data_IF_107060535967
#
_entry.id   IF_107060535967
#
_cell.length_a   1.000
_cell.length_b   1.000
_cell.length_c   1.000
_cell.angle_alpha   90.00
_cell.angle_beta   90.00
_cell.angle_gamma   90.00
#
_symmetry.space_group_name_H-M   'P 1'
#
loop_
_entity.id
_entity.type
_entity.pdbx_description
1 polymer ?
#
# COMPACT_ATOMS: atom_id res chain seq x y z
N UNK A 1 4.12 21.83 -5.14
CA UNK A 1 2.88 21.08 -3.98
C UNK A 1 4.28 20.98 -3.14
N UNK A 2 3.90 20.35 -1.91
CA UNK A 2 4.09 19.95 -0.47
C UNK A 2 4.20 18.50 -0.57
N UNK A 3 6.07 17.89 -0.57
CA UNK A 3 5.30 16.36 -0.65
C UNK A 3 4.97 15.68 0.96
N UNK A 4 5.08 15.95 1.71
CA UNK A 4 3.91 15.79 2.88
C UNK A 4 2.63 15.41 2.61
N UNK A 5 2.07 16.74 1.73
CA UNK A 5 0.86 16.53 1.73
C UNK A 5 0.54 15.90 0.72
N UNK A 6 1.33 15.07 -0.43
CA UNK A 6 1.02 14.25 -1.46
C UNK A 6 1.39 13.12 -0.73
N UNK A 7 2.16 12.76 0.87
CA UNK A 7 2.65 11.54 0.67
C UNK A 7 1.02 11.19 1.91
N UNK A 8 0.63 12.38 2.78
CA UNK A 8 -1.27 12.28 3.24
C UNK A 8 -1.96 11.78 2.58
N UNK A 9 -2.22 12.38 1.14
CA UNK A 9 -3.31 12.41 0.05
C UNK A 9 -3.34 10.81 -0.36
N UNK A 10 -1.97 10.23 -0.61
CA UNK A 10 -1.44 8.61 -0.97
C UNK A 10 -2.18 7.56 0.28
N UNK A 11 -2.32 7.81 1.83
CA UNK A 11 -2.87 7.46 2.30
C UNK A 11 -4.55 7.45 2.45
N UNK A 12 -5.04 8.49 2.53
CA UNK A 12 -6.70 8.25 1.96
C UNK A 12 -6.90 7.44 1.04
N UNK A 13 -5.90 7.76 -0.42
CA UNK A 13 -6.12 6.36 -1.88
C UNK A 13 -5.84 5.28 -1.20
N UNK A 14 -5.14 4.84 -0.14
CA UNK A 14 -5.37 3.31 -0.29
C UNK A 14 -6.74 3.16 0.75
N UNK A 15 -7.21 3.92 1.23
CA UNK A 15 -8.25 3.64 2.12
C UNK A 15 -9.63 3.45 1.54
N UNK A 16 -9.60 4.13 0.30
CA UNK A 16 -10.53 3.84 -0.96
C UNK A 16 -10.62 3.11 -1.45
N UNK A 17 -9.06 2.43 -1.84
CA UNK A 17 -8.99 0.99 -2.29
C UNK A 17 -9.74 0.21 -1.96
N UNK A 18 -8.83 0.35 -0.52
CA UNK A 18 -9.57 -0.75 0.58
C UNK A 18 -11.11 -0.98 0.87
N UNK A 19 -11.87 -0.09 0.73
CA UNK A 19 -12.83 -0.03 0.67
C UNK A 19 -13.87 -0.74 -0.95
N UNK A 20 -12.99 -0.33 -1.73
CA UNK A 20 -13.71 -0.27 -2.98
C UNK A 20 -13.27 -2.31 -3.10
N UNK A 21 -12.14 -2.48 -3.19
CA UNK A 21 -11.53 -3.76 -3.10
C UNK A 21 -12.79 -4.83 -1.72
N UNK A 22 -12.79 -4.39 -1.02
CA UNK A 22 -13.16 -5.04 0.27
C UNK A 22 -14.82 -5.20 0.04
N UNK A 23 -15.64 -4.14 -0.67
CA UNK A 23 -16.67 -3.84 -0.89
C UNK A 23 -17.08 -5.41 -2.28
N UNK A 24 -16.29 -5.60 -3.63
CA UNK A 24 -16.29 -6.14 -4.16
C UNK A 24 -16.00 -7.65 -3.81
N UNK A 25 -15.22 -7.52 -2.81
CA UNK A 25 -14.85 -9.14 -2.15
C UNK A 25 -15.70 -9.37 -1.67
N UNK A 26 -16.35 -8.80 -0.83
CA UNK A 26 -17.74 -8.83 -0.11
C UNK A 26 -18.93 -9.67 -0.99
N UNK A 27 -19.27 -8.82 -2.46
CA UNK A 27 -20.17 -9.01 -2.84
C UNK A 27 -20.05 -10.58 -4.08
N UNK A 28 -18.20 -10.56 -4.25
CA UNK A 28 -18.39 -11.66 -4.78
C UNK A 28 -18.28 -13.41 -4.16
N UNK A 29 -18.17 -12.81 -2.67
CA UNK A 29 -18.11 -13.60 -1.82
C UNK A 29 -15.96 -14.59 -2.16
N UNK A 30 -15.36 -14.16 -2.95
CA UNK A 30 -13.87 -14.55 -3.24
C UNK A 30 -12.96 -13.61 -3.09
N UNK A 31 -12.50 -13.24 -2.41
CA UNK A 31 -11.33 -12.32 -2.47
C UNK A 31 -10.32 -12.49 -3.76
N UNK A 32 -9.55 -13.48 -3.61
CA UNK A 32 -8.70 -13.76 -4.33
C UNK A 32 -9.30 -13.58 -5.67
N UNK A 33 -10.75 -13.87 -6.15
CA UNK A 33 -10.91 -12.99 -7.57
C UNK A 33 -11.23 -11.51 -7.54
N UNK A 34 -11.62 -10.68 -6.35
CA UNK A 34 -11.44 -9.48 -6.16
C UNK A 34 -10.30 -8.97 -6.60
N UNK A 35 -9.19 -9.50 -6.25
CA UNK A 35 -7.72 -8.76 -6.00
C UNK A 35 -7.44 -8.80 -7.40
N UNK A 36 -7.92 -10.23 -8.10
CA UNK A 36 -7.52 -10.18 -9.54
C UNK A 36 -8.16 -9.23 -10.59
N UNK A 37 -9.48 -8.75 -10.07
CA UNK A 37 -10.33 -7.73 -10.64
C UNK A 37 -9.37 -6.53 -10.82
N UNK A 38 -9.18 -6.12 -9.48
CA UNK A 38 -8.64 -5.22 -9.16
C UNK A 38 -7.60 -4.79 -9.98
N UNK A 39 -6.60 -5.59 -9.91
CA UNK A 39 -5.15 -5.52 -10.62
C UNK A 39 -4.89 -6.03 -11.93
N UNK A 40 -6.06 -6.84 -12.73
CA UNK A 40 -6.41 -6.49 -13.81
C UNK A 40 -6.94 -5.80 -14.84
N UNK A 41 -7.80 -4.70 -14.11
CA UNK A 41 -8.28 -3.57 -14.41
C UNK A 41 -7.21 -2.33 -14.34
N UNK A 42 -6.46 -2.53 -12.89
CA UNK A 42 -5.41 -1.71 -13.01
C UNK A 42 -4.46 -2.15 -14.39
N UNK A 43 -3.63 -3.28 -14.50
CA UNK A 43 -3.16 -3.57 -16.22
C UNK A 43 -3.55 -3.13 -16.71
N UNK A 44 -5.24 -2.82 -17.57
CA UNK A 44 -5.36 -2.79 -18.68
C UNK A 44 -5.44 -1.25 -18.89
N UNK A 45 -6.12 -0.60 -17.89
CA UNK A 45 -6.02 1.25 -17.73
C UNK A 45 -4.38 1.52 -17.84
N UNK A 46 -3.12 1.05 -17.63
CA UNK A 46 -2.01 1.42 -16.98
C UNK A 46 -1.64 1.25 -18.78
N UNK A 47 -1.69 -0.44 -19.37
CA UNK A 47 -1.34 -0.61 -20.64
C UNK A 47 -1.84 0.46 -21.74
N UNK A 48 -3.14 0.53 -21.41
CA UNK A 48 -4.10 1.29 -22.83
C UNK A 48 -3.63 2.70 -22.13
N UNK A 49 -2.41 3.84 -21.40
CA UNK A 49 -1.47 4.57 -21.31
C UNK A 49 -0.67 4.33 -21.72
N UNK A 50 0.00 3.27 -22.08
CA UNK A 50 1.23 2.93 -22.02
C UNK A 50 1.44 3.07 -23.58
N UNK A 51 0.44 2.69 -24.52
CA UNK A 51 0.19 2.84 -25.97
C UNK A 51 0.26 4.08 -26.46
N UNK A 52 0.16 5.60 -25.73
CA UNK A 52 -0.23 6.51 -25.95
C UNK A 52 1.01 7.68 -25.45
N UNK A 53 1.67 6.66 -24.60
CA UNK A 53 2.78 7.64 -23.88
C UNK A 53 4.20 7.03 -24.57
N UNK A 54 4.81 7.50 -24.65
CA UNK A 54 6.39 7.72 -25.31
C UNK A 54 7.29 7.60 -23.95
N UNK A 55 7.22 8.39 -23.33
CA UNK A 55 7.64 8.27 -21.89
C UNK A 55 7.80 6.89 -21.31
N UNK A 56 6.92 6.33 -20.92
CA UNK A 56 6.41 4.76 -20.57
C UNK A 56 7.32 3.78 -21.14
N UNK A 57 7.47 4.47 -22.23
CA UNK A 57 8.72 3.52 -23.46
C UNK A 57 9.80 3.60 -22.91
N UNK A 58 9.77 4.95 -23.10
CA UNK A 58 11.79 4.98 -22.47
C UNK A 58 11.55 4.58 -21.49
N UNK A 59 10.61 4.78 -20.15
CA UNK A 59 10.70 4.20 -18.89
C UNK A 59 11.43 2.68 -18.93
N UNK A 60 10.73 1.66 -20.20
CA UNK A 60 11.04 0.22 -19.96
C UNK A 60 12.42 0.02 -20.57
N UNK A 61 13.00 1.39 -21.59
CA UNK A 61 14.17 0.55 -22.27
C UNK A 61 15.20 1.26 -21.41
N UNK A 62 14.74 2.56 -20.18
CA UNK A 62 15.65 2.50 -19.40
C UNK A 62 16.09 1.54 -18.22
N UNK A 63 15.09 0.73 -18.20
CA UNK A 63 14.96 -0.25 -16.64
C UNK A 63 15.44 -1.97 -17.75
N UNK A 64 15.08 -1.90 -18.80
CA UNK A 64 16.38 -3.09 -19.70
C UNK A 64 17.50 -2.42 -19.49
N UNK A 65 17.86 -1.55 -20.18
CA UNK A 65 19.28 -0.91 -20.56
C UNK A 65 19.86 -1.21 -18.47
N UNK A 66 19.50 -1.09 -17.72
CA UNK A 66 19.38 -0.66 -16.16
C UNK A 66 20.38 -2.69 -15.61
N UNK A 67 18.92 -3.61 -15.99
CA UNK A 67 18.79 -4.87 -15.86
C UNK A 67 20.31 -5.63 -16.54
N UNK A 68 20.54 -5.18 -17.71
CA UNK A 68 22.06 -5.40 -18.93
C UNK A 68 22.75 -5.21 -17.88
N UNK A 69 23.19 -3.92 -17.88
CA UNK A 69 24.44 -3.56 -16.96
C UNK A 69 24.48 -3.91 -15.84
N UNK A 70 23.95 -4.32 -14.67
CA UNK A 70 23.63 -4.76 -13.53
C UNK A 70 23.39 -4.38 -12.37
N UNK A 71 22.83 -2.73 -12.99
CA UNK A 71 22.70 -1.86 -12.35
C UNK A 71 21.38 -2.56 -11.12
N UNK A 72 20.32 -2.64 -11.92
CA UNK A 72 19.32 -3.15 -10.80
C UNK A 72 18.93 -5.08 -10.68
N UNK A 73 19.09 -5.51 -9.47
CA UNK A 73 18.63 -7.11 -10.08
C UNK A 73 17.20 -7.29 -10.40
N UNK A 74 17.17 -8.09 -11.28
CA UNK A 74 15.83 -8.68 -12.01
C UNK A 74 14.81 -9.06 -10.78
N UNK A 75 15.16 -9.50 -9.56
CA UNK A 75 13.93 -9.66 -8.76
C UNK A 75 13.24 -8.64 -8.62
N UNK A 76 14.00 -7.63 -8.37
CA UNK A 76 13.63 -6.19 -7.68
C UNK A 76 12.34 -5.83 -8.92
N UNK A 77 12.09 -6.11 -9.80
CA UNK A 77 11.15 -5.43 -10.78
C UNK A 77 10.00 -7.07 -10.67
N UNK A 78 10.13 -7.51 -9.72
CA UNK A 78 8.62 -8.47 -8.98
C UNK A 78 8.15 -7.74 -8.21
N UNK A 79 8.64 -6.39 -7.76
CA UNK A 79 7.60 -5.56 -6.62
C UNK A 79 6.21 -5.52 -7.02
N UNK A 80 5.47 -5.89 -8.16
CA UNK A 80 4.34 -5.80 -8.24
C UNK A 80 3.50 -7.08 -7.73
N UNK A 81 4.45 -8.40 -7.67
CA UNK A 81 4.13 -9.22 -7.04
C UNK A 81 3.46 -9.28 -5.49
N UNK A 82 4.27 -8.28 -4.92
CA UNK A 82 4.09 -7.78 -3.13
C UNK A 82 3.29 -7.25 -3.35
N UNK A 83 2.78 -6.39 -4.19
CA UNK A 83 1.72 -5.71 -4.26
C UNK A 83 0.12 -6.43 -4.59
N UNK A 84 0.33 -7.71 -5.13
CA UNK A 84 -0.27 -8.18 -5.46
C UNK A 84 -1.03 -9.48 -4.43
N UNK A 85 -0.11 -9.81 -3.04
CA UNK A 85 -0.28 -10.24 -2.09
C UNK A 85 -0.54 -8.86 -1.10
N UNK A 86 -0.65 -7.82 -1.08
CA UNK A 86 -0.84 -6.91 -0.01
C UNK A 86 -2.40 -7.17 -0.44
N UNK A 87 -2.62 -6.61 -2.10
CA UNK A 87 -4.00 -6.84 -2.03
C UNK A 87 -5.04 -8.32 -2.23
N UNK A 88 -4.65 -9.07 -2.69
CA UNK A 88 -5.45 -10.48 -1.80
C UNK A 88 -5.46 -10.94 -0.60
N UNK A 89 -4.69 -10.21 0.27
CA UNK A 89 -5.20 -10.24 1.96
C UNK A 89 -5.78 -9.17 1.87
N UNK A 90 -5.96 -7.72 1.75
CA UNK A 90 -7.10 -7.01 1.87
C UNK A 90 -8.09 -7.06 1.74
N UNK A 91 -8.29 -7.56 0.59
CA UNK A 91 -9.90 -8.02 0.08
C UNK A 91 -10.54 -9.31 0.51
N UNK A 92 -9.67 -9.93 1.31
CA UNK A 92 -9.83 -11.18 2.39
C UNK A 92 -10.37 -10.58 3.54
N UNK A 93 -9.80 -9.58 4.07
CA UNK A 93 -9.35 -9.54 5.54
C UNK A 93 -10.65 -8.04 5.88
N UNK A 94 -10.89 -7.04 5.22
CA UNK A 94 -11.56 -5.97 4.76
C UNK A 94 -12.74 -6.42 5.06
N UNK A 95 -13.75 -7.45 4.39
CA UNK A 95 -15.01 -7.41 4.84
C UNK A 95 -14.91 -8.01 6.02
N UNK A 96 -14.36 -8.66 7.09
CA UNK A 96 -13.89 -9.48 8.33
C UNK A 96 -14.01 -8.34 9.41
N UNK A 97 -12.88 -7.58 9.02
CA UNK A 97 -12.24 -6.33 10.63
C UNK A 97 -13.09 -5.03 10.09
N UNK A 98 -13.28 -4.54 8.54
CA UNK A 98 -13.69 -3.20 8.50
C UNK A 98 -12.31 -2.43 7.98
N UNK A 99 -12.45 -1.18 7.25
CA UNK A 99 -11.23 -0.81 6.34
C UNK A 99 -10.42 0.07 7.73
N UNK A 100 -10.68 0.21 8.68
CA UNK A 100 -10.38 1.27 9.70
C UNK A 100 -9.07 0.48 10.52
N UNK A 101 -10.06 -0.83 10.96
CA UNK A 101 -9.20 -2.38 11.76
C UNK A 101 -8.12 -2.31 10.77
N UNK A 102 -8.45 -2.77 9.64
CA UNK A 102 -7.54 -3.37 8.55
C UNK A 102 -6.17 -2.37 8.22
N UNK A 103 -6.25 -0.76 8.33
CA UNK A 103 -5.79 0.12 8.44
C UNK A 103 -4.58 0.17 9.50
N UNK A 104 -5.52 0.23 10.50
CA UNK A 104 -4.52 -0.47 11.81
C UNK A 104 -3.18 -1.46 11.95
N UNK A 105 -3.82 -2.30 11.69
CA UNK A 105 -2.93 -3.62 11.72
C UNK A 105 -2.13 -3.50 10.47
N UNK A 106 -2.13 -3.15 9.16
CA UNK A 106 -1.24 -2.39 7.97
C UNK A 106 -0.38 -1.68 8.41
N UNK A 107 -1.22 -0.51 8.99
CA UNK A 107 0.01 0.39 9.76
C UNK A 107 0.93 -0.18 10.32
N UNK A 108 0.47 -0.85 11.06
CA UNK A 108 1.87 -1.81 12.29
C UNK A 108 2.77 -2.41 11.49
N UNK A 109 2.73 -3.24 10.66
CA UNK A 109 3.12 -3.57 9.62
C UNK A 109 3.99 -2.85 8.32
N UNK A 110 3.73 -2.09 8.08
CA UNK A 110 4.32 -0.96 6.99
C UNK A 110 5.27 -0.36 7.84
N UNK A 111 5.13 0.11 9.39
CA UNK A 111 6.11 0.69 9.85
C UNK A 111 7.39 0.55 10.39
N UNK A 112 6.98 -1.00 11.09
CA UNK A 112 7.65 -1.83 11.44
C UNK A 112 8.71 -2.42 10.06
N UNK A 113 8.23 -2.60 9.06
CA UNK A 113 9.38 -2.96 7.66
C UNK A 113 10.03 -1.37 6.76
N UNK A 114 9.54 -0.18 7.49
CA UNK A 114 10.03 0.87 6.46
C UNK A 114 11.37 1.16 7.37
N UNK A 115 11.24 0.88 8.91
CA UNK A 115 12.72 1.47 9.52
C UNK A 115 13.76 0.25 8.97
N UNK A 116 13.25 -0.78 8.82
CA UNK A 116 14.29 -2.10 8.13
C UNK A 116 14.81 -1.37 6.62
N UNK A 117 13.77 -1.13 6.14
CA UNK A 117 14.29 -0.94 4.61
C UNK A 117 14.76 0.41 4.39
N UNK A 118 14.66 1.47 4.91
CA UNK A 118 15.42 2.60 5.35
C UNK A 118 16.72 2.15 5.36
N UNK A 119 17.25 1.32 6.74
CA UNK A 119 18.14 0.97 7.35
C UNK A 119 19.45 0.48 6.05
N UNK A 120 18.92 -0.39 5.18
CA UNK A 120 19.45 -1.36 4.27
C UNK A 120 19.47 -0.34 3.24
N UNK A 121 18.72 0.31 3.01
CA UNK A 121 19.22 1.37 1.58
C UNK A 121 18.67 0.67 0.40
N UNK A 122 17.14 0.17 0.78
CA UNK A 122 16.30 -0.56 -0.31
C UNK A 122 15.94 0.61 -1.21
N UNK A 123 15.47 1.77 -0.95
CA UNK A 123 14.85 2.71 -1.56
C UNK A 123 15.87 3.25 -3.23
N UNK A 124 17.13 2.70 -2.98
CA UNK A 124 17.75 3.47 -4.09
C UNK A 124 18.12 4.91 -3.51
N UNK A 125 17.65 5.83 -2.73
CA UNK A 125 17.76 7.23 -2.20
C UNK A 125 18.98 7.19 -1.31
N UNK A 126 19.71 6.39 -1.25
CA UNK A 126 20.87 5.63 -0.27
C UNK A 126 20.10 4.95 1.25
N UNK A 127 21.17 5.03 1.96
CA UNK A 127 20.64 4.12 3.37
C UNK A 127 19.98 5.45 4.41
N UNK A 128 19.32 5.81 4.90
CA UNK A 128 18.52 6.73 6.24
C UNK A 128 19.14 6.03 7.25
N UNK A 129 19.46 6.75 8.29
CA UNK A 129 19.75 6.65 9.25
C UNK A 129 18.48 6.69 10.54
N UNK A 130 19.16 5.47 11.37
CA UNK A 130 17.52 5.22 12.56
C UNK A 130 18.19 6.00 13.19
N UNK A 131 17.53 7.18 13.70
CA UNK A 131 17.52 8.30 14.75
C UNK A 131 16.12 7.19 16.05
N UNK A 132 16.42 7.64 17.20
CA UNK A 132 15.79 7.47 18.04
C UNK A 132 14.43 7.80 17.98
N UNK A 133 14.12 9.34 17.27
CA UNK A 133 12.72 9.72 17.48
C UNK A 133 12.24 9.05 16.46
N UNK A 134 12.52 8.39 14.94
CA UNK A 134 12.20 7.40 14.01
C UNK A 134 11.55 6.16 14.64
N UNK A 135 12.47 5.89 15.84
CA UNK A 135 11.85 4.57 16.26
C UNK A 135 11.04 4.85 17.26
N UNK A 136 10.93 5.81 18.08
CA UNK A 136 9.86 6.26 19.28
C UNK A 136 8.49 6.27 18.11
N UNK A 137 8.82 7.02 17.14
CA UNK A 137 7.45 7.39 16.37
C UNK A 137 7.04 5.97 16.06
N UNK A 138 7.88 4.78 15.55
CA UNK A 138 7.47 3.36 15.25
C UNK A 138 6.81 2.85 16.56
N UNK A 139 7.51 2.97 17.50
CA UNK A 139 6.93 2.62 18.72
C UNK A 139 5.13 2.74 18.75
N UNK A 140 5.03 4.01 19.08
CA UNK A 140 4.53 4.51 19.52
C UNK A 140 3.00 4.30 18.59
N UNK A 141 3.22 4.55 17.11
CA UNK A 141 2.29 4.05 15.72
C UNK A 141 2.31 2.89 16.36
N UNK A 142 2.85 2.06 16.49
CA UNK A 142 2.29 0.42 17.25
C UNK A 142 1.23 0.56 18.20
N UNK A 143 1.85 0.87 19.28
CA UNK A 143 0.87 1.10 20.62
C UNK A 143 -0.80 1.69 20.02
N UNK A 144 -0.09 2.96 19.53
CA UNK A 144 -1.66 3.40 18.81
C UNK A 144 -2.72 2.29 17.75
N UNK A 145 -2.20 1.44 17.14
CA UNK A 145 -2.72 0.56 16.44
C UNK A 145 -3.28 -0.63 17.76
N UNK A 146 -3.06 -0.58 18.73
CA UNK A 146 -3.36 -1.95 19.67
C UNK A 146 -4.19 -1.26 20.79
N UNK A 147 -4.14 0.19 20.83
CA UNK A 147 -5.06 0.74 21.75
C UNK A 147 -6.54 0.97 21.05
N UNK A 148 -5.97 1.12 19.35
CA UNK A 148 -7.19 1.22 18.45
C UNK A 148 -8.75 0.25 18.26
N UNK A 149 -7.99 -0.86 18.82
CA UNK A 149 -8.92 -2.28 19.35
C UNK A 149 -8.74 -3.20 20.05
N UNK A 150 -8.75 -2.29 21.24
CA UNK A 150 -8.40 -2.78 22.58
C UNK A 150 -10.24 -3.17 22.41
N UNK A 151 -11.47 -2.36 22.90
CA UNK A 151 -12.87 -2.99 22.92
C UNK A 151 -13.21 -4.22 21.89
N UNK A 152 -12.32 -4.18 20.62
CA UNK A 152 -12.62 -5.67 20.26
C UNK A 152 -12.08 -7.10 20.31
N UNK A 153 -11.31 -7.00 20.98
CA UNK A 153 -9.87 -7.83 21.96
C UNK A 153 -11.04 -8.96 22.03
N UNK A 154 -11.84 -8.79 23.12
CA UNK A 154 -12.63 -9.55 23.77
C UNK A 154 -14.26 -10.15 22.55
N UNK A 155 -14.25 -8.82 21.74
CA UNK A 155 -15.56 -9.53 21.04
C UNK A 155 -15.22 -10.68 20.09
N UNK A 156 -16.23 -11.55 20.12
CA UNK A 156 -15.86 -13.07 19.10
C UNK A 156 -16.06 -13.19 18.09
N UNK A 157 -16.16 -11.67 17.30
CA UNK A 157 -15.66 -11.72 15.93
C UNK A 157 -14.43 -10.89 15.70
N UNK A 158 -13.65 -10.73 16.61
CA UNK A 158 -12.16 -10.15 16.08
C UNK A 158 -11.24 -11.35 16.21
N UNK A 159 -11.33 -12.01 14.74
CA UNK A 159 -9.95 -12.55 14.40
C UNK A 159 -8.53 -12.02 14.26
N UNK A 160 -8.27 -12.78 15.40
CA UNK A 160 -6.97 -12.05 15.85
C UNK A 160 -5.47 -12.72 14.25
N UNK A 161 -6.03 -13.51 14.25
CA UNK A 161 -5.68 -14.15 12.54
C UNK A 161 -5.80 -13.18 11.07
N UNK A 162 -7.06 -12.52 11.27
CA UNK A 162 -6.96 -11.06 10.23
C UNK A 162 -6.30 -10.41 10.73
N UNK A 163 -6.17 -9.46 12.13
CA UNK A 163 -5.16 -8.63 12.68
C UNK A 163 -4.25 -8.94 12.41
N UNK A 164 -2.80 -10.21 12.12
CA UNK A 164 -1.87 -10.31 12.13
C UNK A 164 -1.58 -10.46 10.18
N UNK A 165 -3.08 -11.30 9.75
CA UNK A 165 -2.57 -11.16 8.32
C UNK A 165 -3.01 -9.46 7.83
N UNK A 166 -3.17 -8.76 8.72
CA UNK A 166 -3.21 -7.36 8.20
C UNK A 166 -1.45 -6.76 8.33
N UNK A 167 -0.92 -7.12 9.60
CA UNK A 167 -0.20 -6.45 9.41
C UNK A 167 1.08 -7.49 8.91
N UNK A 168 0.93 -8.13 8.12
CA UNK A 168 2.14 -8.65 7.01
C UNK A 168 1.90 -7.93 5.87
N UNK A 169 0.39 -7.72 5.77
CA UNK A 169 -0.27 -7.09 4.04
C UNK A 169 0.33 -5.61 4.18
N UNK A 170 0.85 -5.35 5.75
CA UNK A 170 1.56 -3.72 5.68
C UNK A 170 3.21 -4.04 5.67
N UNK A 171 3.40 -4.96 6.20
CA UNK A 171 5.09 -5.65 5.65
C UNK A 171 5.46 -5.28 4.30
N UNK A 172 4.68 -6.63 3.31
CA UNK A 172 4.68 -6.76 2.50
C UNK A 172 4.57 -5.24 1.39
N UNK A 173 3.55 -4.61 1.75
CA UNK A 173 3.69 -3.08 0.91
C UNK A 173 5.07 -2.14 1.17
N UNK A 174 5.30 -2.35 2.80
CA UNK A 174 6.44 -1.61 2.84
C UNK A 174 7.89 -1.88 2.14
N UNK A 175 8.39 -2.99 1.66
CA UNK A 175 9.09 -3.77 0.95
C UNK A 175 8.52 -3.41 -0.39
N UNK A 176 7.56 -3.30 -1.45
CA UNK A 176 7.47 -3.20 -2.25
C UNK A 176 7.69 -1.48 -2.33
N UNK A 177 6.89 -1.05 -1.46
CA UNK A 177 7.43 0.61 -1.76
C UNK A 177 8.74 1.13 -2.30
N UNK A 178 9.54 0.50 -1.40
CA UNK A 178 11.36 0.74 -1.07
C UNK A 178 11.66 0.00 -2.77
N UNK A 179 11.09 -0.99 -3.19
CA UNK A 179 11.57 -1.65 -4.69
C UNK A 179 10.86 -0.64 -5.92
N UNK A 180 9.73 -0.30 -5.89
CA UNK A 180 8.72 0.93 -6.47
C UNK A 180 9.86 2.28 -6.33
N UNK A 181 10.48 2.85 -5.65
CA UNK A 181 11.42 3.44 -5.30
C UNK A 181 12.73 3.19 -6.82
N UNK A 182 13.44 2.48 -6.21
CA UNK A 182 13.95 1.85 -7.03
C UNK A 182 13.87 1.74 -8.51
N UNK A 183 12.70 0.93 -8.93
CA UNK A 183 12.23 1.03 -10.14
C UNK A 183 12.43 2.55 -10.78
N UNK A 184 11.20 2.87 -10.19
CA UNK A 184 11.17 4.66 -10.49
C UNK A 184 12.71 4.98 -10.73
N UNK A 185 14.00 5.10 -9.88
CA UNK A 185 15.05 5.98 -10.16
C UNK A 185 15.72 5.53 -11.34
N UNK A 186 15.75 4.33 -11.63
CA UNK A 186 16.39 3.73 -12.95
C UNK A 186 15.44 4.11 -14.10
N UNK A 187 14.32 3.84 -14.08
CA UNK A 187 13.24 4.47 -15.41
C UNK A 187 13.05 5.56 -15.30
N UNK A 188 13.06 6.51 -14.24
CA UNK A 188 12.87 8.12 -14.28
C UNK A 188 11.04 8.57 -14.97
N UNK A 189 10.84 7.80 -14.87
CA UNK A 189 9.17 7.37 -14.74
C UNK A 189 7.98 6.32 -14.35
N UNK A 190 7.74 7.63 -13.32
CA UNK A 190 6.74 6.99 -12.49
C UNK A 190 5.02 5.49 -12.47
N UNK A 191 4.63 6.14 -14.22
CA UNK A 191 4.19 5.41 -14.46
C UNK A 191 4.42 3.69 -15.29
N UNK A 192 6.00 4.01 -16.06
CA UNK A 192 6.96 2.55 -15.91
C UNK A 192 6.58 1.62 -14.69
N UNK A 193 7.12 2.41 -13.70
CA UNK A 193 6.81 1.46 -12.04
C UNK A 193 5.56 0.85 -12.29
N UNK A 194 4.68 1.75 -12.54
CA UNK A 194 2.90 1.15 -12.30
C UNK A 194 2.98 0.26 -13.48
N UNK A 195 2.65 0.25 -14.41
CA UNK A 195 2.94 -1.06 -15.43
C UNK A 195 3.61 -2.18 -14.70
N UNK A 196 4.65 -1.72 -14.86
CA UNK A 196 5.93 -3.64 -13.93
C UNK A 196 4.73 -3.67 -12.94
N UNK A 197 4.37 -3.08 -12.04
CA UNK A 197 3.84 -3.61 -10.65
C UNK A 197 2.40 -4.32 -11.37
N UNK A 198 1.79 -3.46 -12.04
CA UNK A 198 0.52 -4.29 -12.78
C UNK A 198 0.43 -5.38 -13.13
N UNK A 199 1.21 -5.47 -13.80
CA UNK A 199 2.13 -6.81 -15.18
C UNK A 199 2.05 -7.88 -13.91
N UNK A 200 3.48 -7.78 -13.15
CA UNK A 200 4.31 -8.79 -11.96
C UNK A 200 2.84 -9.13 -11.21
N UNK A 201 2.25 -8.01 -10.92
CA UNK A 201 1.26 -8.74 -9.45
C UNK A 201 0.00 -8.94 -9.95
N UNK A 202 -0.85 -8.33 -11.32
CA UNK A 202 -1.42 -9.49 -12.11
C UNK A 202 -1.60 -10.85 -12.04
N UNK A 203 0.12 -11.27 -12.92
CA UNK A 203 0.46 -12.35 -13.01
C UNK A 203 0.64 -13.48 -11.71
N UNK A 204 1.17 -12.50 -10.70
CA UNK A 204 1.18 -13.70 -9.81
C UNK A 204 -0.36 -13.76 -8.69
N UNK A 205 -1.42 -13.02 -9.21
CA UNK A 205 -2.87 -13.21 -8.93
C UNK A 205 -3.49 -14.05 -9.84
N UNK A 206 -2.95 -14.00 -10.80
CA UNK A 206 -3.75 -15.05 -12.39
C UNK A 206 -2.55 -16.59 -11.83
N UNK A 207 -1.67 -16.81 -11.83
CA UNK A 207 -1.06 -17.97 -10.58
C UNK A 207 -1.80 -18.31 -9.63
N UNK A 208 -2.39 -17.64 -8.51
CA UNK A 208 -2.75 -18.07 -7.75
C UNK A 208 -3.94 -18.40 -7.84
N UNK A 209 -5.34 -17.70 -8.54
CA UNK A 209 -6.21 -17.96 -8.65
C UNK A 209 -6.61 -19.51 -9.87
N UNK A 210 -5.79 -19.29 -10.26
CA UNK A 210 -5.68 -20.72 -11.41
C UNK A 210 -5.81 -22.10 -10.82
N UNK A 211 -4.64 -21.84 -9.76
CA UNK A 211 -4.04 -22.96 -9.16
C UNK A 211 -5.25 -23.12 -7.68
N UNK A 212 -5.97 -22.10 -7.56
CA UNK A 212 -7.01 -22.53 -6.41
C UNK A 212 -8.32 -22.93 -7.01
N UNK A 213 -8.70 -22.65 -8.09
CA UNK A 213 -9.38 -23.07 -9.32
C UNK A 213 -9.17 -24.37 -9.29
N UNK A 214 -7.90 -24.70 -9.58
CA UNK A 214 -7.81 -26.12 -10.23
C UNK A 214 -7.59 -26.91 -9.01
N UNK A 215 -7.69 -26.67 -7.79
CA UNK A 215 -7.60 -27.49 -6.50
C UNK A 215 -8.91 -27.59 -5.78
N UNK A 216 -9.70 -26.77 -6.73
CA UNK A 216 -11.29 -26.86 -6.35
C UNK A 216 -11.98 -26.00 -4.73
N UNK A 217 -10.45 -25.12 -4.67
CA UNK A 217 -10.75 -24.07 -3.38
C UNK A 217 -11.21 -22.98 -3.31
N UNK A 218 -11.63 -22.28 -5.00
CA UNK A 218 -12.89 -21.10 -5.18
C UNK A 218 -12.68 -21.89 -6.50
N UNK A 219 -14.10 -21.00 -6.81
CA UNK A 219 -14.79 -21.29 -8.21
C UNK A 219 -14.73 -19.77 -9.28
N UNK A 220 -15.05 -19.45 -10.45
CA UNK A 220 -15.05 -18.47 -11.27
C UNK A 220 -16.20 -18.13 -10.82
N UNK A 221 -16.70 -16.51 -10.26
CA UNK A 221 -18.16 -16.11 -9.67
C UNK A 221 -18.01 -15.00 -10.97
N UNK A 222 -19.48 -14.64 -11.57
CA UNK A 222 -19.73 -13.89 -12.39
C UNK A 222 -19.59 -12.48 -11.83
N UNK A 223 -19.54 -11.52 -12.61
CA UNK A 223 -19.16 -10.25 -11.91
C UNK A 223 -20.41 -9.82 -11.24
N UNK A 224 -20.26 -9.18 -10.09
CA UNK A 224 -21.86 -8.66 -8.99
C UNK A 224 -22.35 -7.41 -9.62
N UNK A 225 -23.26 -7.56 -10.28
CA UNK A 225 -24.39 -6.34 -10.03
C UNK A 225 -23.98 -5.12 -9.03
N UNK A 226 -23.62 -4.10 -9.25
CA UNK A 226 -23.09 -2.86 -7.76
C UNK A 226 -23.23 -1.53 -7.92
N UNK A 227 -22.73 -0.54 -7.28
CA UNK A 227 -22.16 0.66 -7.01
C UNK A 227 -20.97 0.42 -8.09
N UNK A 228 -20.76 1.42 -9.31
CA UNK A 228 -19.85 1.41 -10.21
C UNK A 228 -18.28 1.47 -9.36
N UNK A 229 -18.43 2.38 -8.02
CA UNK A 229 -17.00 2.85 -7.62
C UNK A 229 -16.00 1.45 -6.85
N UNK A 230 -17.11 0.28 -6.45
CA UNK A 230 -16.53 -1.12 -6.11
C UNK A 230 -15.23 -1.77 -7.29
N UNK A 231 -15.14 -1.07 -8.62
CA UNK A 231 -14.35 -1.64 -9.35
C UNK A 231 -12.95 -0.65 -9.78
N UNK A 232 -13.19 0.66 -8.99
CA UNK A 232 -12.20 1.60 -8.95
C UNK A 232 -10.66 0.90 -8.75
N UNK A 233 -11.00 0.12 -7.55
CA UNK A 233 -9.91 -0.39 -6.68
C UNK A 233 -8.75 -0.22 -7.76
N UNK A 234 -8.30 -0.66 -9.41
CA UNK A 234 -7.49 -0.63 -10.30
C UNK A 234 -7.02 0.80 -10.46
N UNK A 235 -7.50 1.34 -11.10
CA UNK A 235 -7.83 3.04 -11.66
C UNK A 235 -6.86 3.88 -10.05
N UNK A 236 -7.69 3.67 -8.96
CA UNK A 236 -6.82 4.10 -7.63
C UNK A 236 -5.63 3.42 -7.43
N UNK A 237 -5.15 1.81 -7.57
CA UNK A 237 -3.83 1.57 -7.41
C UNK A 237 -2.94 2.06 -8.29
N UNK A 238 -3.03 2.40 -9.57
CA UNK A 238 -2.20 3.08 -11.08
C UNK A 238 -1.67 4.27 -10.46
N UNK A 239 -2.69 5.12 -9.80
CA UNK A 239 -2.36 6.44 -9.26
C UNK A 239 -1.44 6.89 -8.23
N UNK A 240 -1.88 5.56 -6.97
CA UNK A 240 -1.21 5.30 -5.90
C UNK A 240 0.41 5.57 -6.26
N UNK A 241 0.85 3.82 -7.00
CA UNK A 241 1.94 3.37 -7.35
C UNK A 241 2.67 4.79 -7.92
N UNK A 242 2.10 4.98 -9.11
CA UNK A 242 3.18 6.41 -9.74
C UNK A 242 3.26 7.75 -8.70
N UNK A 243 2.58 7.66 -8.11
CA UNK A 243 2.71 8.65 -7.10
C UNK A 243 3.82 8.27 -5.88
N UNK A 244 3.65 7.54 -5.18
CA UNK A 244 4.78 6.95 -4.56
C UNK A 244 5.84 6.32 -4.73
N UNK A 245 5.59 6.01 -5.70
CA UNK A 245 7.08 5.66 -6.30
C UNK A 245 8.07 6.68 -6.45
N UNK A 246 7.10 7.96 -6.72
CA UNK A 246 8.43 9.30 -6.76
C UNK A 246 8.66 9.72 -5.06
N UNK A 247 7.56 9.79 -4.84
CA UNK A 247 7.70 10.50 -3.57
C UNK A 247 8.98 9.78 -2.68
N UNK A 248 8.69 8.38 -2.74
CA UNK A 248 9.50 7.82 -1.64
C UNK A 248 10.77 7.62 -2.26
N UNK A 249 11.02 7.97 -2.73
CA UNK A 249 13.04 8.11 -3.46
C UNK A 249 13.56 9.86 -2.56
N UNK A 250 12.14 10.35 -2.33
CA UNK A 250 12.86 12.31 -2.02
C UNK A 250 13.08 11.86 -0.49
N UNK A 251 11.58 11.15 -0.08
CA UNK A 251 11.24 11.08 1.71
C UNK A 251 11.75 10.07 2.08
N UNK A 252 12.03 9.05 1.38
CA UNK A 252 12.19 7.61 2.35
C UNK A 252 11.78 7.25 2.50
N UNK A 253 11.38 5.68 3.22
CA UNK A 253 10.00 4.75 2.96
C UNK A 253 9.55 4.85 4.53
N UNK A 254 10.18 5.42 5.52
CA UNK A 254 9.87 5.69 6.91
C UNK A 254 8.77 7.36 6.62
N UNK A 255 9.52 8.02 6.10
CA UNK A 255 9.21 9.21 6.16
C UNK A 255 7.57 9.88 5.39
N UNK A 256 7.75 8.75 4.44
CA UNK A 256 6.69 8.57 3.38
C UNK A 256 5.41 7.80 4.19
N UNK A 257 5.28 6.40 5.19
CA UNK A 257 4.92 5.97 5.14
C UNK A 257 4.30 6.96 6.86
N UNK A 258 5.18 7.61 7.50
CA UNK A 258 4.49 8.22 8.72
C UNK A 258 3.30 9.60 8.42
N UNK A 259 3.44 9.96 7.38
CA UNK A 259 2.88 11.27 6.25
C UNK A 259 1.43 10.40 5.85
N UNK A 260 1.66 9.23 5.28
CA UNK A 260 0.59 8.35 4.52
C UNK A 260 -0.73 7.82 5.82
N UNK A 261 0.00 7.55 6.85
CA UNK A 261 -0.68 6.58 7.83
C UNK A 261 -1.77 7.71 8.45
N UNK A 262 -1.24 8.79 8.61
CA UNK A 262 -2.22 10.14 8.83
C UNK A 262 -3.23 10.31 7.97
N UNK A 263 -3.37 10.47 6.46
CA UNK A 263 -3.77 9.87 5.24
C UNK A 263 -5.02 8.87 5.42
N UNK A 264 -4.30 7.75 5.45
CA UNK A 264 -5.36 6.31 5.64
C UNK A 264 -6.14 6.41 7.01
N UNK A 265 -5.74 6.73 7.96
CA UNK A 265 -6.60 6.94 9.43
C UNK A 265 -7.73 7.72 8.97
N UNK A 266 -7.41 8.92 8.83
CA UNK A 266 -8.60 9.92 8.54
C UNK A 266 -9.69 9.48 7.33
N UNK A 267 -8.81 8.66 6.51
CA UNK A 267 -9.68 8.25 5.49
C UNK A 267 -10.35 6.94 5.55
N UNK A 268 -9.89 5.83 6.32
CA UNK A 268 -10.41 5.10 6.53
C UNK A 268 -11.31 5.27 7.91
N UNK A 269 -11.44 6.22 8.45
CA UNK A 269 -12.25 6.84 10.03
C UNK A 269 -13.79 7.07 9.31
N UNK A 270 -13.60 7.93 8.29
CA UNK A 270 -14.66 8.98 7.34
C UNK A 270 -15.50 7.61 6.30
N UNK A 271 -14.25 6.80 5.56
CA UNK A 271 -15.40 5.92 4.76
C UNK A 271 -16.24 4.49 6.28
N UNK A 272 -15.71 4.79 7.54
CA UNK A 272 -16.18 3.56 7.67
C UNK A 272 -17.47 4.44 9.06
N UNK A 273 -17.55 5.98 8.75
CA UNK A 273 -18.73 6.92 9.30
C UNK A 273 -19.60 6.68 8.13
N UNK A 274 -19.38 7.07 7.14
CA UNK A 274 -20.12 7.28 5.67
C UNK A 274 -20.98 5.49 5.02
N UNK A 275 -20.10 4.90 5.60
CA UNK A 275 -20.51 3.77 4.45
C UNK A 275 -20.07 2.71 5.66
N UNK A 276 -20.46 2.38 6.59
CA UNK A 276 -19.55 1.26 7.56
C UNK A 276 -19.55 -0.09 6.55
N UNK A 277 -18.71 -0.81 7.04
CA UNK A 277 -18.72 -2.17 7.22
C UNK A 277 -19.52 -2.75 7.51
N UNK A 278 -20.37 -4.12 7.53
CA UNK A 278 -21.57 -4.39 8.50
C UNK A 278 -20.72 -4.88 9.75
N UNK A 279 -21.26 -4.90 10.84
CA UNK A 279 -21.13 -5.19 11.99
C UNK A 279 -19.75 -4.51 12.99
N UNK A 280 -19.12 -3.47 11.89
CA UNK A 280 -18.08 -2.61 12.04
C UNK A 280 -18.28 -1.16 13.02
N UNK A 281 -18.04 -0.89 13.93
CA UNK A 281 -18.50 0.31 14.51
C UNK A 281 -17.37 1.23 14.75
N UNK A 282 -17.67 2.62 14.57
CA UNK A 282 -16.45 3.74 15.07
C UNK A 282 -16.40 4.02 16.44
N UNK A 283 -15.78 3.23 17.52
CA UNK A 283 -15.00 3.44 19.05
C UNK A 283 -14.35 4.50 19.18
N UNK A 284 -14.68 4.96 20.46
CA UNK A 284 -13.66 6.19 21.02
C UNK A 284 -12.16 5.33 21.10
N UNK A 285 -11.80 3.72 21.27
CA UNK A 285 -10.74 3.36 21.22
C UNK A 285 -9.75 3.51 19.84
N UNK A 286 -10.54 3.50 18.74
CA UNK A 286 -10.26 3.90 17.11
C UNK A 286 -9.36 5.02 16.96
N UNK A 287 -10.87 6.03 17.39
CA UNK A 287 -10.55 7.30 17.27
C UNK A 287 -9.12 7.72 18.25
N UNK A 288 -8.98 7.77 19.75
CA UNK A 288 -8.00 7.57 20.43
C UNK A 288 -6.63 6.66 19.95
N UNK A 289 -6.79 5.80 19.18
CA UNK A 289 -5.45 5.48 18.09
C UNK A 289 -4.88 6.29 17.19
N UNK A 290 -5.65 6.93 16.50
CA UNK A 290 -5.98 7.93 15.52
C UNK A 290 -5.15 8.98 16.18
N UNK A 291 -5.49 9.38 17.28
CA UNK A 291 -4.91 10.74 17.37
C UNK A 291 -3.48 10.05 17.98
N UNK A 292 -3.36 9.53 18.65
CA UNK A 292 -2.15 8.78 19.24
C UNK A 292 -0.87 8.47 18.04
N UNK A 293 -1.61 8.01 16.76
CA UNK A 293 -0.77 7.72 15.85
C UNK A 293 -0.16 9.18 15.29
N UNK A 294 -1.13 10.34 14.84
CA UNK A 294 -0.50 11.75 14.84
C UNK A 294 0.54 12.08 15.53
N UNK A 295 0.01 11.88 16.71
CA UNK A 295 0.90 12.54 18.15
C UNK A 295 2.12 11.60 17.75
N UNK A 296 2.63 10.77 17.46
CA UNK A 296 4.06 10.03 17.20
C UNK A 296 4.23 10.25 16.17
N UNK A 297 4.05 10.90 14.81
CA UNK A 297 4.28 11.06 13.55
C UNK A 297 5.25 12.73 14.15
N UNK A 298 4.16 13.17 14.84
CA UNK A 298 4.52 14.90 14.96
C UNK A 298 5.95 14.21 15.87
N UNK A 299 5.99 14.06 17.00
CA UNK A 299 6.81 13.71 18.33
C UNK A 299 8.10 12.93 17.44
N UNK A 300 7.84 11.88 16.20
CA UNK A 300 8.92 11.70 15.63
C UNK A 300 10.13 12.60 14.83
N UNK A 301 9.35 13.91 14.90
CA UNK A 301 9.91 14.50 14.23
C UNK A 301 10.34 14.69 13.00
N UNK A 302 9.39 14.34 11.87
CA UNK A 302 9.37 14.19 10.62
C UNK A 302 9.53 16.26 9.85
N UNK A 303 10.26 16.63 10.35
CA UNK A 303 11.19 17.98 9.82
C UNK A 303 11.18 17.00 8.17
N UNK A 304 10.71 17.84 7.43
CA UNK A 304 11.15 17.66 6.05
C UNK A 304 12.55 18.44 6.29
N UNK A 305 13.33 17.85 6.03
CA UNK A 305 15.12 18.14 6.29
C UNK A 305 14.65 19.18 5.11
N UNK A 306 15.05 20.15 4.96
CA UNK A 306 15.64 21.14 3.75
C UNK A 306 16.74 20.28 2.83
N UNK A 307 16.23 20.19 2.09
CA UNK A 307 17.27 19.57 0.70
C UNK A 307 18.45 21.06 0.54
N UNK A 308 19.27 20.69 1.82
CA UNK A 308 20.43 21.45 1.71
C UNK A 308 20.95 21.35 -0.53
N UNK A 309 20.65 22.43 -0.78
CA UNK A 309 21.27 22.52 -2.08
C UNK A 309 22.42 22.28 -2.20
N UNK A 310 22.99 21.68 -2.79
CA UNK A 310 24.74 21.69 -2.64
C UNK A 310 24.92 22.85 -3.25
N UNK A 311 26.25 23.05 -2.30
CA UNK A 311 26.82 24.43 -2.55
C UNK A 311 27.78 24.28 -4.33
N UNK A 312 27.44 25.21 -5.09
CA UNK A 312 28.08 25.26 -6.06
C UNK A 312 29.64 25.58 -5.82
N UNK A 313 30.89 24.28 -5.75
CA UNK A 313 32.25 25.32 -5.68
C UNK A 313 32.51 25.07 -6.70
#
# INVERSE_FOLDING_TARGET
>A
MRLDILAAFSGVMIALQARANGELSHRLNNGLQAALISFGSGLIIIAAISLFNPAIKLGISNIRSAVRNGEIARWKLLAGALGGSFVAIQTQIVPLIGVAIYSVASIAGQTATSLLVDRIGLTGGGKKEITGRRVAAAILTVIAVLVSVLDRIDAKNLSMIAVIAGCIAGAVVGVQRALNGQINEYSHQSFTTSLLNFITGTSLLLIVFLISVATHRTSFVSLPQGPWWIYTGGLIGVIYIAFTSTIVQHLGVLTFTLFSVGGQLVGSLVIDLVSPTDGVHVSVYLVTGIVMTYAGVIAGGVSSSRVRRPSRH
#
